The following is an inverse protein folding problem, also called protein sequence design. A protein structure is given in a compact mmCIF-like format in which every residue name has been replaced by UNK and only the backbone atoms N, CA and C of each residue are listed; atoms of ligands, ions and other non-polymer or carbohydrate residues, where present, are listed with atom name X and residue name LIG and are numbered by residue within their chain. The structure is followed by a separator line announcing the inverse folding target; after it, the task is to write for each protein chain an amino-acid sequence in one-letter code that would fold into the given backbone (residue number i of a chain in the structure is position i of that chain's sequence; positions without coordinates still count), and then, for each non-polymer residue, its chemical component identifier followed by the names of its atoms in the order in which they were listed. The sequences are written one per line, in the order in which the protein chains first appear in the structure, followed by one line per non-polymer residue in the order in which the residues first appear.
data_IF_892931854005
#
_entry.id   IF_892931854005
#
_cell.length_a   1.000
_cell.length_b   1.000
_cell.length_c   1.000
_cell.angle_alpha   90.00
_cell.angle_beta   90.00
_cell.angle_gamma   90.00
#
_symmetry.space_group_name_H-M   'P 1'
#
loop_
_entity.id
_entity.type
_entity.pdbx_description
1 polymer ?
#
# COMPACT_ATOMS: atom_id res chain seq x y z
N UNK A 1 8.79 -5.26 13.97
CA UNK A 1 7.13 -4.95 14.41
C UNK A 1 6.41 -5.24 13.27
N UNK A 2 6.75 -4.75 12.32
CA UNK A 2 5.25 -5.14 11.33
C UNK A 2 5.18 -6.86 10.96
N UNK A 3 6.29 -7.20 10.68
CA UNK A 3 5.70 -8.67 10.62
C UNK A 3 5.09 -9.05 11.27
N UNK A 4 5.16 -8.97 12.72
CA UNK A 4 4.20 -9.86 14.23
C UNK A 4 3.12 -9.09 13.71
N UNK A 5 2.87 -7.98 13.40
CA UNK A 5 1.66 -7.00 13.78
C UNK A 5 0.41 -7.81 12.09
N UNK A 6 1.69 -7.73 11.11
CA UNK A 6 0.30 -8.25 10.04
C UNK A 6 0.20 -9.60 10.41
N UNK A 7 1.30 -10.76 10.73
CA UNK A 7 0.65 -12.06 10.92
C UNK A 7 -0.30 -12.05 12.28
N UNK A 8 -0.38 -10.94 13.41
CA UNK A 8 -1.70 -10.96 14.31
C UNK A 8 -3.02 -10.18 13.39
N UNK A 9 -3.14 -9.26 12.38
CA UNK A 9 -4.42 -9.29 11.68
C UNK A 9 -4.69 -10.25 10.61
N UNK A 10 -3.59 -11.00 10.45
CA UNK A 10 -4.16 -12.13 9.38
C UNK A 10 -4.83 -13.56 10.08
N UNK A 11 -4.26 -13.51 10.89
CA UNK A 11 -5.03 -14.31 11.96
C UNK A 11 -6.55 -14.30 12.35
N UNK A 12 -6.20 -12.81 12.40
CA UNK A 12 -7.79 -12.41 12.95
C UNK A 12 -7.89 -12.11 14.24
N UNK A 13 -6.15 -12.21 15.17
CA UNK A 13 -6.33 -11.87 16.12
C UNK A 13 -6.39 -10.26 16.76
N UNK A 14 -6.83 -9.38 15.67
CA UNK A 14 -6.66 -7.95 16.06
C UNK A 14 -7.27 -7.76 14.34
N UNK A 15 -7.98 -6.44 15.03
CA UNK A 15 -9.00 -5.60 13.38
C UNK A 15 -8.29 -5.22 12.41
N UNK A 16 -7.16 -4.31 12.98
CA UNK A 16 -6.34 -3.46 11.90
C UNK A 16 -5.59 -3.73 12.65
N UNK A 17 -4.04 -2.63 11.05
CA UNK A 17 -2.73 -2.42 11.64
C UNK A 17 -2.56 -0.95 11.80
N UNK A 18 -1.81 -0.93 12.34
CA UNK A 18 -1.45 0.68 12.35
C UNK A 18 -0.13 0.47 12.82
N UNK A 19 1.04 1.63 11.28
CA UNK A 19 2.25 1.58 11.45
C UNK A 19 3.26 2.75 12.10
N UNK A 20 3.83 3.00 12.76
CA UNK A 20 4.68 4.07 12.43
C UNK A 20 5.86 4.36 11.58
N UNK A 21 6.07 5.33 10.98
CA UNK A 21 7.08 5.18 10.18
C UNK A 21 8.56 4.55 10.65
N UNK A 22 9.51 3.81 9.46
CA UNK A 22 10.83 3.10 9.81
C UNK A 22 11.69 4.26 8.73
N UNK A 23 12.91 3.99 8.97
CA UNK A 23 14.26 4.25 8.18
C UNK A 23 14.40 3.02 7.56
N UNK A 24 14.79 3.31 6.07
CA UNK A 24 14.70 2.35 4.86
C UNK A 24 16.24 1.86 5.31
N UNK A 25 16.94 3.02 4.74
CA UNK A 25 18.24 3.00 5.34
C UNK A 25 19.53 2.08 6.02
N UNK A 26 18.36 2.25 7.39
CA UNK A 26 18.75 1.68 8.77
C UNK A 26 17.99 0.00 8.24
N UNK A 27 17.11 -0.42 8.11
CA UNK A 27 16.46 -1.29 7.61
C UNK A 27 17.16 -1.94 6.64
N UNK A 28 17.58 -1.36 5.46
CA UNK A 28 18.74 -2.12 4.44
C UNK A 28 20.07 -2.15 4.98
N UNK A 29 20.58 -1.68 5.92
CA UNK A 29 21.78 -2.14 6.55
C UNK A 29 21.73 -2.64 7.40
N UNK A 30 20.39 -3.33 7.74
CA UNK A 30 20.46 -4.67 8.52
C UNK A 30 20.14 -5.73 8.04
N UNK A 31 20.21 -5.75 6.33
CA UNK A 31 20.29 -6.85 5.51
C UNK A 31 19.13 -7.18 5.11
N UNK A 32 17.96 -6.24 5.42
CA UNK A 32 16.22 -6.01 4.90
C UNK A 32 16.83 -5.39 3.22
N UNK A 33 16.28 -6.36 2.45
CA UNK A 33 16.46 -5.86 1.01
C UNK A 33 14.76 -4.77 0.76
N UNK A 34 15.27 -3.24 0.00
CA UNK A 34 14.12 -2.79 0.46
C UNK A 34 13.00 -2.83 -0.01
N UNK A 35 11.99 -3.33 1.09
CA UNK A 35 11.17 -3.48 1.75
C UNK A 35 10.58 -2.18 2.28
N UNK A 36 9.59 -1.17 1.63
CA UNK A 36 9.03 -0.96 2.88
C UNK A 36 7.75 -1.42 3.21
N UNK A 37 6.83 -0.47 4.34
CA UNK A 37 5.76 -1.14 4.42
C UNK A 37 4.98 -1.87 3.43
N UNK A 38 4.46 -0.95 2.97
CA UNK A 38 3.62 -1.88 1.88
C UNK A 38 3.78 -2.84 0.89
N UNK A 39 4.86 -2.69 0.15
CA UNK A 39 5.74 -3.90 -0.37
C UNK A 39 6.11 -5.20 0.16
N UNK A 40 6.11 -4.76 1.77
CA UNK A 40 6.12 -6.10 3.03
C UNK A 40 4.82 -6.86 2.95
N UNK A 41 4.15 -6.00 2.79
CA UNK A 41 2.58 -6.22 3.72
C UNK A 41 1.91 -6.93 2.17
N UNK A 42 1.80 -6.35 1.04
CA UNK A 42 1.52 -7.25 -0.20
C UNK A 42 2.05 -8.38 -0.66
N UNK A 43 3.48 -8.57 -0.43
CA UNK A 43 3.80 -9.84 -0.91
C UNK A 43 3.48 -10.97 0.71
N UNK A 44 2.90 -10.49 1.79
CA UNK A 44 3.06 -11.82 2.71
C UNK A 44 0.96 -12.07 2.67
N UNK A 45 0.40 -10.88 2.04
CA UNK A 45 -0.90 -10.69 2.19
C UNK A 45 -1.74 -11.92 0.51
N UNK A 46 -0.19 -11.39 -0.47
CA UNK A 46 -1.07 -11.89 -1.76
C UNK A 46 -1.63 -10.82 -2.61
N UNK A 47 -1.80 -9.84 -1.80
CA UNK A 47 -2.79 -8.90 -2.65
C UNK A 47 -2.20 -9.15 -3.96
N UNK A 48 -3.48 -9.24 -4.76
CA UNK A 48 -2.75 -9.21 -6.43
C UNK A 48 -2.83 -7.74 -6.79
N UNK A 49 -3.37 -6.35 -6.18
CA UNK A 49 -3.37 -4.90 -6.18
C UNK A 49 -3.03 -4.58 -5.04
N UNK A 50 -2.42 -3.32 -4.86
CA UNK A 50 -2.64 -2.31 -3.70
C UNK A 50 -2.78 -1.26 -4.05
N UNK A 51 -3.24 0.14 -3.16
CA UNK A 51 -2.80 1.17 -3.35
C UNK A 51 -2.32 2.30 -2.53
N UNK A 52 -1.52 3.38 -2.17
CA UNK A 52 -1.24 4.68 -1.98
C UNK A 52 -2.50 5.49 -1.11
N UNK A 53 -3.36 5.48 -0.57
CA UNK A 53 -4.29 6.64 -0.59
C UNK A 53 -3.71 7.49 0.56
N UNK A 54 -4.37 8.56 0.33
CA UNK A 54 -3.78 9.81 1.65
C UNK A 54 -5.03 10.53 1.36
N UNK A 55 -5.81 10.63 2.99
CA UNK A 55 -6.85 11.19 3.17
C UNK A 55 -6.75 12.30 4.46
N UNK A 56 -7.51 13.10 4.19
CA UNK A 56 -7.69 14.89 4.90
C UNK A 56 -9.20 15.40 4.98
N UNK A 57 -9.43 15.07 6.21
CA UNK A 57 -11.21 15.51 5.78
C UNK A 57 -12.07 14.75 5.36
N UNK A 58 -12.49 15.81 4.16
CA UNK A 58 -13.28 14.87 3.10
C UNK A 58 -12.45 14.78 1.95
N UNK A 59 -11.54 14.78 2.09
CA UNK A 59 -10.63 14.92 0.55
C UNK A 59 -9.94 13.20 0.79
N UNK A 60 -10.09 12.49 -0.19
CA UNK A 60 -9.33 11.56 -0.30
C UNK A 60 -8.68 11.06 -1.57
N UNK A 61 -7.42 11.12 -1.99
CA UNK A 61 -6.47 11.03 -3.11
C UNK A 61 -6.11 9.79 -3.48
N UNK A 62 -6.28 8.57 -4.27
CA UNK A 62 -5.77 7.72 -4.60
C UNK A 62 -4.50 8.17 -5.36
N UNK A 63 -3.44 7.30 -5.43
CA UNK A 63 -1.90 6.98 -6.11
C UNK A 63 -2.25 6.12 -7.20
N UNK A 64 -1.98 6.54 -8.48
CA UNK A 64 -2.14 5.51 -9.65
C UNK A 64 -0.69 5.24 -9.54
N UNK A 65 0.30 6.00 -9.27
CA UNK A 65 1.96 5.62 -9.40
C UNK A 65 2.51 6.52 -8.49
N UNK A 66 3.62 5.39 -7.41
CA UNK A 66 4.00 6.28 -6.39
C UNK A 66 5.63 6.79 -7.06
N UNK A 67 6.65 6.28 -6.06
CA UNK A 67 8.20 6.80 -6.02
C UNK A 67 8.94 6.78 -7.72
N UNK A 68 8.48 7.11 -8.59
CA UNK A 68 8.91 7.06 -9.85
C UNK A 68 9.14 8.25 -10.24
N UNK A 69 10.20 8.79 -11.17
CA UNK A 69 10.66 9.82 -11.86
C UNK A 69 9.50 10.46 -12.70
N UNK A 70 9.28 11.44 -13.31
CA UNK A 70 8.30 12.12 -13.85
C UNK A 70 7.93 11.62 -15.19
N UNK A 71 8.99 11.03 -15.87
CA UNK A 71 8.97 10.53 -17.37
C UNK A 71 8.51 9.11 -16.97
N UNK A 72 8.77 8.22 -16.12
CA UNK A 72 8.24 6.88 -16.02
C UNK A 72 6.79 7.17 -15.07
N UNK A 73 6.58 8.01 -14.70
CA UNK A 73 5.48 8.01 -14.03
C UNK A 73 4.50 8.40 -14.93
N UNK A 74 4.95 9.18 -16.11
CA UNK A 74 3.57 9.42 -17.40
C UNK A 74 3.78 7.98 -18.65
N UNK A 75 4.90 7.00 -18.13
CA UNK A 75 4.75 5.81 -18.85
C UNK A 75 3.73 4.84 -18.34
N UNK A 76 3.52 5.30 -17.15
CA UNK A 76 2.93 4.05 -16.25
C UNK A 76 1.05 4.44 -16.95
N UNK A 77 1.02 5.63 -17.35
CA UNK A 77 -0.07 6.03 -17.33
C UNK A 77 -0.95 5.41 -18.41
N UNK A 78 -1.70 4.21 -17.88
CA UNK A 78 -2.42 2.83 -19.03
C UNK A 78 -3.76 2.31 -18.98
N UNK A 79 -4.45 2.44 -19.40
CA UNK A 79 -5.81 1.94 -19.70
C UNK A 79 -6.31 0.98 -18.01
N UNK A 80 -5.27 -0.07 -18.45
CA UNK A 80 -5.35 -1.29 -17.77
C UNK A 80 -5.09 -0.67 -16.16
N UNK A 81 -3.61 -0.12 -16.07
CA UNK A 81 -3.24 0.61 -14.81
C UNK A 81 -4.67 1.32 -13.84
N UNK A 82 -5.40 2.47 -14.84
CA UNK A 82 -6.35 2.35 -14.60
C UNK A 82 -7.73 2.49 -14.10
N UNK A 83 -8.01 1.53 -14.80
CA UNK A 83 -8.97 0.41 -15.06
C UNK A 83 -8.94 -0.18 -13.08
N UNK A 84 -7.71 -0.80 -13.31
CA UNK A 84 -7.33 -1.67 -11.88
C UNK A 84 -7.43 -0.49 -10.55
N UNK A 85 -6.95 0.92 -10.65
CA UNK A 85 -7.08 0.81 -9.47
C UNK A 85 -8.34 1.35 -9.09
N UNK A 86 -9.22 2.61 -10.55
CA UNK A 86 -10.61 2.63 -9.97
C UNK A 86 -11.76 1.45 -9.66
N UNK A 87 -11.44 0.31 -9.86
CA UNK A 87 -11.98 -0.84 -9.52
C UNK A 87 -11.58 -0.94 -7.52
N UNK A 88 -9.98 -1.48 -7.66
CA UNK A 88 -9.88 -1.06 -6.04
C UNK A 88 -10.30 -0.10 -5.49
N UNK A 89 -10.21 0.95 -5.49
CA UNK A 89 -10.51 2.35 -4.93
C UNK A 89 -12.09 2.18 -4.87
N UNK A 90 -12.74 1.77 -5.97
CA UNK A 90 -14.49 1.56 -5.69
C UNK A 90 -14.44 0.61 -4.74
N UNK A 91 -13.77 -0.40 -4.95
CA UNK A 91 -14.45 -1.45 -3.87
C UNK A 91 -14.14 -1.62 -2.65
N UNK A 92 -13.04 -0.92 -2.51
CA UNK A 92 -12.78 -0.60 -1.00
C UNK A 92 -13.58 0.66 0.19
N UNK A 93 -13.67 2.08 -1.04
CA UNK A 93 -14.79 2.87 -0.46
C UNK A 93 -16.34 1.73 0.11
N UNK A 94 -16.71 1.38 -0.73
CA UNK A 94 -18.10 0.37 -0.47
C UNK A 94 -17.70 -0.45 0.83
N UNK A 95 -16.59 -0.92 1.34
CA UNK A 95 -16.42 -2.03 2.09
C UNK A 95 -15.81 -0.89 3.25
N UNK A 96 -15.14 0.40 3.11
CA UNK A 96 -14.46 1.25 4.30
C UNK A 96 -15.98 1.89 4.94
N UNK A 97 -16.28 2.99 3.47
CA UNK A 97 -17.60 3.81 3.87
C UNK A 97 -18.95 3.57 3.87
N UNK A 98 -19.01 2.12 3.35
CA UNK A 98 -20.83 1.37 3.33
C UNK A 98 -21.09 0.94 4.68
#
# INVERSE_FOLDING_TARGET
YIAKAAELTLAGKVKSLVTAPINKEATKLAGYQDMGHLEYLAHITGAPEYATMLVTGPLSVVHLTTHYSLKDACKLVTKERILAKLKLTHDSFLKWRG
#
